data_IF_048030972045
#
_entry.id   IF_048030972045
#
_cell.length_a   1.000
_cell.length_b   1.000
_cell.length_c   1.000
_cell.angle_alpha   90.00
_cell.angle_beta   90.00
_cell.angle_gamma   90.00
#
_symmetry.space_group_name_H-M   'P 1'
#
loop_
_entity.id
_entity.type
_entity.pdbx_description
1 polymer ?
#
# COMPACT_ATOMS: atom_id res chain seq x y z
N UNK A 1 -17.76 4.87 7.90
CA UNK A 1 -17.72 3.99 9.66
C UNK A 1 -16.23 3.54 9.66
N UNK A 2 -15.66 4.20 10.32
CA UNK A 2 -13.87 3.30 10.46
C UNK A 2 -14.55 1.69 11.60
N UNK A 3 -13.81 1.27 10.49
CA UNK A 3 -13.88 -0.37 10.77
C UNK A 3 -12.88 -0.66 11.55
N UNK A 4 -11.41 -0.09 11.79
CA UNK A 4 -10.61 -0.59 12.46
C UNK A 4 -9.55 0.87 12.69
N UNK A 5 -9.06 0.95 14.35
CA UNK A 5 -8.34 1.73 14.56
C UNK A 5 -6.57 2.06 13.48
N UNK A 6 -6.78 0.77 13.45
CA UNK A 6 -5.00 0.96 12.67
C UNK A 6 -5.04 -0.64 11.49
N UNK A 7 -4.79 0.74 10.25
CA UNK A 7 -4.73 -0.56 9.00
C UNK A 7 -3.09 -0.60 8.59
N UNK A 8 -2.38 -1.59 8.28
CA UNK A 8 -1.34 -1.29 7.22
C UNK A 8 -1.59 -2.14 5.83
N UNK A 9 -0.99 -1.40 5.23
CA UNK A 9 -0.94 -2.09 3.38
C UNK A 9 0.75 -2.27 3.43
N UNK A 10 0.89 -2.50 2.32
CA UNK A 10 2.30 -2.90 1.43
C UNK A 10 2.29 -3.14 -0.02
N UNK A 11 3.48 -3.01 -0.62
CA UNK A 11 3.81 -2.82 -2.29
C UNK A 11 5.01 -2.17 -2.86
N UNK A 12 5.36 -2.40 -3.74
CA UNK A 12 5.77 -1.40 -4.91
C UNK A 12 5.69 -0.34 -4.90
N UNK A 13 4.61 0.33 -5.18
CA UNK A 13 3.77 1.20 -5.89
C UNK A 13 4.64 1.88 -6.96
N UNK A 14 5.21 1.07 -7.88
CA UNK A 14 5.83 1.12 -9.06
C UNK A 14 4.81 1.63 -10.31
N UNK A 15 5.55 2.72 -10.68
CA UNK A 15 4.03 3.37 -11.51
C UNK A 15 2.46 3.23 -11.13
N UNK A 16 2.15 4.16 -10.28
CA UNK A 16 0.86 4.57 -9.54
C UNK A 16 -0.23 4.11 -10.63
N UNK A 17 -1.52 3.31 -10.52
CA UNK A 17 -2.10 3.12 -11.66
C UNK A 17 -3.56 2.90 -10.68
N UNK A 18 -4.59 2.63 -11.56
CA UNK A 18 -5.91 2.47 -10.58
C UNK A 18 -6.01 1.07 -9.63
N UNK A 19 -5.32 0.29 -9.95
CA UNK A 19 -4.86 -0.79 -8.87
C UNK A 19 -4.61 -0.36 -7.11
N UNK A 20 -3.78 0.30 -7.66
CA UNK A 20 -2.93 1.20 -6.08
C UNK A 20 -3.73 1.98 -5.98
N UNK A 21 -4.59 2.82 -6.64
CA UNK A 21 -5.56 3.93 -6.42
C UNK A 21 -6.65 3.23 -5.11
N UNK A 22 -7.69 2.39 -6.06
CA UNK A 22 -8.72 1.32 -5.36
C UNK A 22 -8.56 0.65 -4.10
N UNK A 23 -6.79 0.17 -3.74
CA UNK A 23 -6.51 -0.30 -2.54
C UNK A 23 -6.64 0.95 -1.46
N UNK A 24 -5.60 2.18 -2.09
CA UNK A 24 -5.48 3.12 -1.05
C UNK A 24 -6.61 3.83 -0.62
N UNK A 25 -7.61 3.78 -1.27
CA UNK A 25 -8.75 4.49 -1.14
C UNK A 25 -9.70 3.33 -0.33
N UNK A 26 -9.48 1.98 -0.34
CA UNK A 26 -10.14 0.93 0.88
C UNK A 26 -9.49 1.04 1.78
N UNK A 27 -8.23 1.26 1.99
CA UNK A 27 -7.73 1.09 3.82
C UNK A 27 -7.60 2.66 4.13
N UNK A 28 -8.21 3.78 3.29
CA UNK A 28 -8.70 5.25 4.64
C UNK A 28 -10.45 4.92 4.34
N UNK A 29 -11.22 4.10 3.57
CA UNK A 29 -12.40 4.02 4.04
C UNK A 29 -12.91 3.43 5.33
N UNK A 30 -11.86 2.28 5.62
CA UNK A 30 -12.55 1.61 6.68
C UNK A 30 -11.33 1.71 8.19
N UNK A 31 -10.12 2.76 7.98
CA UNK A 31 -9.13 3.41 8.96
C UNK A 31 -9.13 4.97 9.13
N UNK A 32 -8.54 5.68 9.84
CA UNK A 32 -8.34 7.48 9.73
C UNK A 32 -6.75 6.67 9.87
N UNK A 33 -6.29 5.94 10.57
CA UNK A 33 -4.79 5.72 10.75
C UNK A 33 -4.52 4.46 9.62
N UNK A 34 -3.64 5.19 8.47
CA UNK A 34 -2.85 3.97 7.37
C UNK A 34 -1.44 3.90 7.46
N UNK A 35 -0.42 2.64 8.04
CA UNK A 35 0.48 2.62 7.29
C UNK A 35 0.69 1.92 6.26
N UNK A 36 1.67 2.60 5.36
CA UNK A 36 1.74 2.41 4.11
C UNK A 36 3.47 1.98 3.65
N UNK A 37 3.75 0.52 3.78
CA UNK A 37 4.88 -0.19 3.30
C UNK A 37 5.32 0.03 2.54
N UNK A 38 6.30 1.00 2.07
CA UNK A 38 7.22 0.80 0.07
C UNK A 38 8.34 0.10 0.65
N UNK A 39 8.39 -0.98 -0.25
CA UNK A 39 9.31 -2.36 -1.27
C UNK A 39 10.60 -0.65 -1.27
N UNK A 40 11.81 -1.09 -1.02
CA UNK A 40 12.67 -0.98 -1.50
C UNK A 40 13.28 -1.38 -2.74
N UNK A 41 14.42 -0.45 -3.41
CA UNK A 41 15.02 -0.80 -4.67
C UNK A 41 15.48 -2.06 -4.34
N UNK A 42 16.46 -2.11 -3.89
CA UNK A 42 17.49 -3.63 -3.24
C UNK A 42 16.33 -4.61 -3.40
N UNK A 43 15.09 -4.59 -2.07
CA UNK A 43 14.30 -5.89 -2.00
C UNK A 43 13.34 -6.08 -3.56
N UNK A 44 13.26 -4.99 -4.08
CA UNK A 44 12.68 -5.27 -5.67
C UNK A 44 13.43 -6.24 -6.28
N UNK A 45 14.46 -5.32 -6.41
CA UNK A 45 15.75 -6.42 -7.46
C UNK A 45 16.09 -7.52 -7.10
N UNK A 46 16.05 -8.02 -5.40
CA UNK A 46 16.33 -9.40 -5.31
C UNK A 46 14.85 -10.18 -5.57
N UNK A 47 14.15 -9.64 -5.37
CA UNK A 47 12.59 -10.34 -6.02
C UNK A 47 12.37 -10.51 -7.76
N UNK A 48 13.40 -9.73 -8.12
CA UNK A 48 12.72 -9.54 -9.58
C UNK A 48 12.20 -9.12 -10.12
N UNK A 49 11.90 -8.21 -9.90
CA UNK A 49 10.45 -6.87 -9.47
C UNK A 49 11.20 -6.02 -10.72
N UNK A 50 11.92 -5.77 -10.92
CA UNK A 50 12.69 -4.47 -11.76
C UNK A 50 13.94 -4.96 -12.35
#
# INVERSE_FOLDING_TARGET
MQLFDLVAMGGTFDVIHSGHMALLKKSFSISSKVIIGLTSDQLATKKGKT
#
